data_IF_493194677163
#
_entry.id   IF_493194677163
#
_cell.length_a   1.000
_cell.length_b   1.000
_cell.length_c   1.000
_cell.angle_alpha   90.00
_cell.angle_beta   90.00
_cell.angle_gamma   90.00
#
_symmetry.space_group_name_H-M   'P 1'
#
loop_
_entity.id
_entity.type
_entity.pdbx_description
1 polymer ?
#
# COMPACT_ATOMS: atom_id res chain seq x y z
N UNK A 1 -0.27 -5.08 -43.18
CA UNK A 1 -0.18 -5.68 -44.24
C UNK A 1 -1.76 -5.11 -45.22
N UNK A 2 -2.65 -5.55 -44.64
CA UNK A 2 -4.03 -5.31 -45.63
C UNK A 2 -4.45 -3.25 -45.71
N UNK A 3 -3.62 -2.57 -44.56
CA UNK A 3 -3.37 -1.09 -44.90
C UNK A 3 -2.82 -0.80 -45.68
N UNK A 4 -1.47 -1.64 -45.77
CA UNK A 4 -0.79 -1.30 -46.76
C UNK A 4 -1.15 -2.00 -48.35
N UNK A 5 -2.15 -2.86 -48.31
CA UNK A 5 -2.79 -3.09 -49.85
C UNK A 5 -3.55 -1.78 -50.51
N UNK A 6 -4.41 -1.22 -49.11
CA UNK A 6 -5.59 -0.77 -49.69
C UNK A 6 -4.50 0.96 -49.85
N UNK A 7 -3.45 1.23 -49.26
CA UNK A 7 -2.61 2.30 -49.69
C UNK A 7 -2.10 2.15 -51.29
N UNK A 8 -2.16 0.80 -51.52
CA UNK A 8 -1.12 0.72 -52.80
C UNK A 8 -2.21 0.72 -54.34
N UNK A 9 -3.51 0.61 -54.17
CA UNK A 9 -4.63 0.83 -54.76
C UNK A 9 -4.99 2.14 -54.47
N UNK A 10 -5.08 3.14 -55.49
CA UNK A 10 -5.41 4.05 -55.37
C UNK A 10 -7.04 4.39 -55.46
N UNK A 11 -7.71 5.42 -55.41
CA UNK A 11 -9.47 5.32 -54.68
C UNK A 11 -9.83 5.00 -56.15
N UNK A 12 -9.04 5.48 -57.27
CA UNK A 12 -9.79 5.78 -58.55
C UNK A 12 -10.17 3.99 -59.44
N UNK A 13 -10.10 3.32 -58.88
CA UNK A 13 -10.08 1.85 -59.32
C UNK A 13 -11.00 1.19 -59.06
N UNK A 14 -11.74 1.33 -57.71
CA UNK A 14 -12.17 0.00 -57.22
C UNK A 14 -14.00 0.16 -57.82
N UNK A 15 -14.56 -1.03 -58.20
CA UNK A 15 -15.28 -0.74 -58.25
C UNK A 15 -16.25 -1.11 -56.76
N UNK A 16 -17.82 -0.21 -56.86
CA UNK A 16 -18.41 -0.40 -55.60
C UNK A 16 -18.07 -1.66 -54.27
N UNK A 17 -18.64 -2.77 -55.76
CA UNK A 17 -18.67 -4.31 -54.99
C UNK A 17 -17.63 -4.44 -54.14
N UNK A 18 -16.06 -4.46 -55.05
CA UNK A 18 -14.68 -4.73 -54.56
C UNK A 18 -14.75 -3.43 -53.32
N UNK A 19 -15.08 -2.34 -53.56
CA UNK A 19 -14.60 -2.13 -52.08
C UNK A 19 -15.63 -2.75 -50.89
N UNK A 20 -16.76 -3.03 -50.96
CA UNK A 20 -17.94 -3.81 -49.91
C UNK A 20 -16.99 -4.89 -49.82
N UNK A 21 -16.54 -5.86 -50.66
CA UNK A 21 -15.87 -7.32 -50.40
C UNK A 21 -14.76 -6.98 -49.17
N UNK A 22 -13.33 -5.74 -49.71
CA UNK A 22 -12.53 -5.45 -49.02
C UNK A 22 -13.06 -5.34 -47.42
N UNK A 23 -13.74 -4.42 -47.58
CA UNK A 23 -14.44 -3.67 -46.46
C UNK A 23 -14.97 -5.47 -45.48
N UNK A 24 -15.40 -6.34 -45.58
CA UNK A 24 -15.96 -6.94 -45.15
C UNK A 24 -14.53 -8.08 -45.07
N UNK A 25 -13.78 -8.73 -45.48
CA UNK A 25 -12.61 -9.23 -45.58
C UNK A 25 -11.90 -8.57 -44.17
N UNK A 26 -11.96 -7.05 -44.47
CA UNK A 26 -10.93 -6.46 -43.41
C UNK A 26 -11.61 -6.75 -42.03
N UNK A 27 -12.94 -6.66 -41.95
CA UNK A 27 -13.64 -6.90 -40.73
C UNK A 27 -13.51 -8.28 -40.24
N UNK A 28 -13.92 -9.44 -41.19
CA UNK A 28 -13.18 -10.91 -40.93
C UNK A 28 -11.89 -10.97 -39.87
N UNK A 29 -10.79 -10.25 -41.17
CA UNK A 29 -9.48 -10.26 -40.83
C UNK A 29 -9.22 -9.76 -39.39
N UNK A 30 -10.00 -8.48 -38.66
CA UNK A 30 -10.02 -7.95 -37.33
C UNK A 30 -10.16 -8.91 -36.70
N UNK A 31 -11.56 -9.27 -36.22
CA UNK A 31 -12.61 -10.15 -35.56
C UNK A 31 -11.52 -11.49 -35.76
N UNK A 32 -11.05 -11.87 -37.04
CA UNK A 32 -10.15 -13.30 -36.69
C UNK A 32 -8.80 -13.00 -35.47
N UNK A 33 -8.41 -11.58 -35.84
CA UNK A 33 -7.48 -11.75 -35.21
C UNK A 33 -7.48 -11.33 -33.77
N UNK A 34 -8.56 -10.73 -33.56
CA UNK A 34 -9.26 -10.51 -31.97
C UNK A 34 -9.10 -11.85 -31.53
N UNK A 35 -9.74 -12.71 -32.34
CA UNK A 35 -9.89 -14.00 -31.52
C UNK A 35 -8.82 -14.97 -31.65
N UNK A 36 -7.69 -14.66 -32.62
CA UNK A 36 -6.34 -15.18 -32.57
C UNK A 36 -5.50 -14.76 -31.77
N UNK A 37 -5.41 -12.88 -31.10
CA UNK A 37 -4.97 -12.88 -30.09
C UNK A 37 -4.96 -13.52 -28.51
N UNK A 38 -6.25 -14.60 -28.60
CA UNK A 38 -6.54 -14.62 -27.78
C UNK A 38 -6.81 -13.81 -26.38
N UNK A 39 -7.72 -14.20 -25.88
CA UNK A 39 -8.14 -13.74 -24.62
C UNK A 39 -7.15 -12.86 -23.31
N UNK A 40 -6.64 -12.20 -23.46
CA UNK A 40 -5.72 -11.65 -22.46
C UNK A 40 -6.64 -11.25 -21.04
N UNK A 41 -5.70 -11.98 -19.65
CA UNK A 41 -6.06 -12.04 -18.68
C UNK A 41 -5.56 -10.60 -17.90
N UNK A 42 -6.00 -9.80 -17.34
CA UNK A 42 -5.87 -8.73 -16.32
C UNK A 42 -6.03 -9.19 -15.27
N UNK A 43 -4.50 -9.03 -14.49
CA UNK A 43 -4.53 -9.35 -12.57
C UNK A 43 -4.04 -8.06 -11.98
N UNK A 44 -4.58 -7.91 -11.19
CA UNK A 44 -4.00 -6.80 -10.62
C UNK A 44 -4.18 -7.77 -8.76
N UNK A 45 -2.87 -6.99 -8.19
CA UNK A 45 -2.37 -7.63 -6.97
C UNK A 45 -2.28 -6.44 -6.11
N UNK A 46 -2.90 -5.57 -4.93
CA UNK A 46 -2.31 -4.55 -4.66
C UNK A 46 -2.10 -5.30 -2.82
N UNK A 47 -0.99 -4.79 -2.53
CA UNK A 47 -0.52 -5.91 -1.01
C UNK A 47 0.28 -4.68 -0.03
N UNK A 48 -0.11 -5.52 1.33
CA UNK A 48 0.67 -4.42 2.45
C UNK A 48 1.76 -5.53 2.73
N UNK A 49 2.71 -4.08 2.97
CA UNK A 49 4.46 -4.51 3.02
C UNK A 49 4.72 -5.07 4.23
N UNK A 50 3.73 -5.47 5.36
CA UNK A 50 3.62 -5.72 6.79
C UNK A 50 2.48 -7.01 6.90
N UNK A 51 1.81 -7.36 5.33
CA UNK A 51 0.51 -8.19 5.72
C UNK A 51 1.02 -9.76 5.66
N UNK A 52 1.07 -10.59 6.58
CA UNK A 52 1.08 -11.96 6.53
C UNK A 52 0.86 -12.87 5.48
N UNK A 53 -0.65 -12.54 5.33
CA UNK A 53 -1.74 -13.00 4.56
C UNK A 53 -1.27 -13.02 2.81
N UNK A 54 -0.92 -11.49 2.70
CA UNK A 54 -0.14 -10.89 1.16
C UNK A 54 1.44 -11.87 0.64
N UNK A 55 2.10 -11.41 2.35
CA UNK A 55 3.25 -12.78 1.86
C UNK A 55 2.97 -14.12 1.38
N UNK A 56 2.02 -14.94 2.02
CA UNK A 56 1.17 -15.95 2.18
C UNK A 56 0.86 -15.99 0.77
N UNK A 57 -0.10 -14.99 0.10
CA UNK A 57 -0.67 -15.38 -1.24
C UNK A 57 0.53 -14.82 -2.60
N UNK A 58 1.08 -13.69 -2.34
CA UNK A 58 2.22 -13.72 -3.26
C UNK A 58 3.00 -15.08 -3.52
N UNK A 59 3.99 -15.80 -2.45
CA UNK A 59 4.51 -17.02 -2.76
C UNK A 59 3.91 -18.47 -3.14
N UNK A 60 2.42 -18.45 -2.38
CA UNK A 60 2.15 -19.63 -2.39
C UNK A 60 0.83 -19.58 -4.12
N UNK A 61 0.59 -18.33 -4.34
CA UNK A 61 -0.33 -18.17 -5.37
C UNK A 61 0.23 -17.49 -6.57
N UNK A 62 0.51 -16.40 -6.42
CA UNK A 62 1.03 -15.27 -7.31
C UNK A 62 2.51 -15.84 -8.00
N UNK A 63 3.59 -16.75 -7.77
CA UNK A 63 4.60 -17.16 -7.59
C UNK A 63 4.68 -17.99 -8.44
N UNK A 64 3.85 -19.00 -8.15
CA UNK A 64 3.73 -20.29 -8.92
C UNK A 64 3.23 -19.82 -10.67
N UNK A 65 2.05 -18.64 -10.64
CA UNK A 65 1.77 -17.93 -11.47
C UNK A 65 3.00 -17.31 -12.60
N UNK A 66 3.55 -17.10 -12.06
CA UNK A 66 4.66 -16.12 -12.60
C UNK A 66 5.83 -16.88 -13.38
N UNK A 67 5.89 -18.25 -12.67
CA UNK A 67 7.14 -19.27 -13.14
C UNK A 67 6.59 -20.11 -13.98
N UNK A 68 5.35 -19.85 -14.20
CA UNK A 68 4.09 -21.20 -14.66
C UNK A 68 4.72 -21.59 -16.47
N UNK A 69 5.47 -20.26 -17.25
CA UNK A 69 6.03 -20.19 -18.16
C UNK A 69 4.61 -19.92 -19.22
N UNK A 70 4.14 -19.18 -18.56
CA UNK A 70 2.84 -18.78 -19.38
C UNK A 70 3.13 -17.72 -20.70
N UNK A 71 3.00 -17.91 -21.80
CA UNK A 71 3.29 -17.28 -22.64
C UNK A 71 3.00 -15.38 -23.04
N UNK A 72 3.87 -14.56 -23.20
CA UNK A 72 3.92 -13.21 -23.70
C UNK A 72 2.45 -12.70 -23.68
N UNK A 73 2.39 -11.63 -23.51
CA UNK A 73 0.78 -11.28 -23.76
C UNK A 73 -0.55 -11.83 -23.06
N UNK A 74 -0.46 -12.91 -22.72
CA UNK A 74 -1.25 -13.83 -22.42
C UNK A 74 -2.44 -13.12 -20.95
N UNK A 75 -1.10 -12.58 -20.28
CA UNK A 75 -1.69 -12.38 -19.05
C UNK A 75 -0.75 -10.84 -18.49
N UNK A 76 -1.67 -9.92 -17.83
CA UNK A 76 -1.08 -8.37 -17.90
C UNK A 76 -1.23 -8.23 -16.35
N UNK A 77 -0.27 -8.27 -15.54
CA UNK A 77 -0.06 -7.79 -14.16
C UNK A 77 -0.14 -6.60 -13.75
N UNK A 78 -0.88 -6.16 -12.79
CA UNK A 78 -0.67 -5.14 -11.93
C UNK A 78 -0.44 -5.37 -10.39
N UNK A 79 1.37 -5.15 -10.38
CA UNK A 79 1.68 -5.80 -8.71
C UNK A 79 1.84 -4.12 -8.15
N UNK A 80 1.74 -4.18 -7.03
CA UNK A 80 1.40 -2.57 -6.01
C UNK A 80 1.24 -2.60 -4.61
N UNK A 81 2.20 -1.83 -3.93
CA UNK A 81 2.14 -2.10 -2.68
C UNK A 81 0.80 -1.25 -1.95
N UNK A 82 0.27 -1.80 -1.27
CA UNK A 82 -1.51 -0.76 -0.85
C UNK A 82 -0.57 0.63 0.37
N UNK A 83 -0.92 1.54 -0.11
CA UNK A 83 -0.84 2.13 0.95
C UNK A 83 -1.94 3.86 0.74
N UNK A 84 -2.54 3.87 1.47
CA UNK A 84 -3.76 4.72 1.84
C UNK A 84 -3.19 5.75 0.76
N UNK A 85 -4.66 6.90 -0.47
CA UNK A 85 -3.89 7.35 -0.91
C UNK A 85 -4.28 8.89 -0.43
N UNK A 86 -4.46 9.21 0.81
CA UNK A 86 -3.87 10.79 1.66
C UNK A 86 -2.42 11.44 1.93
N UNK A 87 -1.41 9.75 1.73
CA UNK A 87 -0.24 10.20 2.43
C UNK A 87 0.40 11.36 1.97
N UNK A 88 1.16 12.04 2.41
CA UNK A 88 2.36 12.85 1.57
C UNK A 88 3.60 12.62 1.96
N UNK A 89 4.52 12.79 1.42
CA UNK A 89 5.83 12.51 1.32
C UNK A 89 6.21 12.01 3.35
N UNK A 90 6.40 13.12 3.87
CA UNK A 90 6.57 13.31 5.12
C UNK A 90 5.26 12.38 6.11
N UNK A 91 3.74 12.10 6.14
CA UNK A 91 3.19 10.75 6.47
C UNK A 91 3.47 9.61 6.34
N UNK A 92 4.26 9.30 5.11
CA UNK A 92 4.84 7.87 4.63
C UNK A 92 5.77 7.96 5.40
N UNK A 93 6.81 8.14 5.60
CA UNK A 93 8.25 8.36 6.51
C UNK A 93 7.88 7.94 7.81
N UNK A 94 6.51 8.71 8.36
CA UNK A 94 6.47 7.95 9.99
C UNK A 94 5.10 6.81 9.71
N UNK A 95 4.97 6.69 8.95
CA UNK A 95 3.76 5.14 8.25
C UNK A 95 4.69 4.12 8.46
N UNK A 96 5.05 3.06 9.09
CA UNK A 96 6.01 2.15 8.85
C UNK A 96 5.36 0.99 7.36
N UNK A 97 4.05 0.79 7.15
CA UNK A 97 3.95 0.01 6.02
C UNK A 97 4.12 1.28 4.43
N UNK A 98 4.11 2.38 4.66
CA UNK A 98 4.45 3.17 3.64
C UNK A 98 5.92 3.57 3.80
N UNK A 99 6.89 3.32 4.96
CA UNK A 99 8.22 3.77 4.58
C UNK A 99 8.86 2.53 4.28
N UNK A 100 8.40 1.12 3.98
CA UNK A 100 9.24 -0.18 3.56
C UNK A 100 8.50 -0.26 2.18
N UNK A 101 7.15 0.60 1.61
CA UNK A 101 6.67 0.07 0.13
C UNK A 101 7.61 1.26 -0.52
N UNK A 102 8.90 1.92 -0.37
CA UNK A 102 9.52 3.17 -1.16
C UNK A 102 10.48 1.73 -1.88
N UNK A 103 10.80 0.87 -0.90
CA UNK A 103 12.26 0.02 -1.48
C UNK A 103 11.43 -0.84 -2.55
N UNK A 104 10.17 -1.36 -1.97
CA UNK A 104 9.46 -2.37 -3.05
C UNK A 104 9.50 -1.34 -4.72
N UNK A 105 8.59 -0.27 -4.30
CA UNK A 105 8.55 0.67 -5.39
C UNK A 105 9.98 0.67 -6.20
N UNK A 106 10.80 0.91 -5.96
CA UNK A 106 12.35 1.01 -6.35
C UNK A 106 12.56 -0.06 -7.26
N UNK A 107 12.00 -1.58 -6.50
CA UNK A 107 12.42 -2.50 -6.96
C UNK A 107 11.23 -3.08 -8.33
N UNK A 108 9.88 -2.50 -8.27
CA UNK A 108 9.01 -2.28 -9.00
C UNK A 108 8.94 -1.48 -10.20
N UNK A 109 10.34 -0.74 -10.18
CA UNK A 109 10.50 0.48 -11.69
C UNK A 109 10.47 -0.18 -12.78
N UNK A 110 10.86 -1.26 -12.65
CA UNK A 110 11.13 -1.67 -14.28
C UNK A 110 10.07 -2.10 -14.66
N UNK A 111 8.67 -2.63 -13.75
CA UNK A 111 7.72 -2.72 -14.40
C UNK A 111 6.81 -1.83 -14.49
N UNK A 112 6.80 -0.78 -14.26
CA UNK A 112 6.59 0.71 -14.97
C UNK A 112 6.31 0.92 -16.24
N UNK A 113 5.52 1.71 -16.61
CA UNK A 113 3.96 1.64 -16.31
C UNK A 113 3.19 0.50 -16.20
N UNK A 114 2.59 0.08 -14.82
CA UNK A 114 1.55 -0.66 -14.89
C UNK A 114 0.37 -0.70 -15.77
N UNK A 115 -0.22 -1.92 -16.26
CA UNK A 115 0.04 -3.32 -16.28
C UNK A 115 1.39 -3.72 -16.90
N UNK A 116 1.64 -5.06 -16.20
CA UNK A 116 3.00 -5.20 -17.23
C UNK A 116 2.78 -6.81 -18.07
N UNK A 117 3.86 -7.36 -18.64
CA UNK A 117 3.56 -8.66 -19.13
C UNK A 117 4.00 -9.39 -17.96
N UNK A 118 3.18 -10.57 -17.60
CA UNK A 118 3.49 -11.38 -16.51
C UNK A 118 4.56 -12.42 -16.53
N UNK A 119 4.90 -12.31 -18.01
CA UNK A 119 6.10 -13.25 -18.65
C UNK A 119 7.64 -12.78 -18.51
N UNK A 120 7.37 -11.25 -18.59
CA UNK A 120 8.65 -10.94 -18.34
C UNK A 120 9.61 -10.74 -17.25
N UNK A 121 10.89 -10.74 -17.56
CA UNK A 121 11.53 -10.93 -16.45
C UNK A 121 11.88 -9.62 -15.62
N UNK A 122 11.58 -8.58 -15.75
CA UNK A 122 11.20 -7.55 -14.77
C UNK A 122 10.62 -8.25 -13.50
N UNK A 123 8.74 -8.59 -13.84
CA UNK A 123 7.92 -9.10 -13.12
C UNK A 123 8.84 -10.05 -12.10
N UNK A 124 9.56 -11.32 -12.76
CA UNK A 124 9.96 -12.31 -11.94
C UNK A 124 10.87 -11.94 -11.06
N UNK A 125 11.64 -10.79 -10.87
CA UNK A 125 13.30 -10.10 -10.21
C UNK A 125 12.22 -9.45 -9.86
N UNK A 126 11.32 -8.62 -9.79
CA UNK A 126 10.41 -7.78 -8.84
C UNK A 126 10.07 -8.52 -7.81
N UNK A 127 9.08 -9.50 -8.41
CA UNK A 127 8.50 -10.41 -7.77
C UNK A 127 9.61 -10.78 -6.31
N UNK A 128 10.62 -11.85 -6.77
CA UNK A 128 11.30 -12.18 -5.80
C UNK A 128 11.73 -11.45 -4.85
N UNK A 129 12.38 -9.63 -5.45
CA UNK A 129 12.40 -9.33 -4.19
C UNK A 129 11.42 -8.62 -3.53
N UNK A 130 9.78 -8.94 -3.69
CA UNK A 130 8.60 -8.37 -2.84
C UNK A 130 8.55 -9.51 -1.77
N UNK A 131 9.06 -10.46 -2.42
CA UNK A 131 8.58 -11.67 -1.71
C UNK A 131 9.45 -11.70 -0.04
N UNK A 132 10.88 -11.60 -0.65
CA UNK A 132 11.85 -11.67 0.28
C UNK A 132 12.17 -10.04 1.32
N UNK A 133 11.90 -9.08 0.49
CA UNK A 133 11.51 -8.11 2.02
C UNK A 133 10.60 -8.22 2.12
N UNK A 134 9.26 -8.53 2.05
CA UNK A 134 7.92 -8.92 2.58
C UNK A 134 8.13 -9.89 3.81
N UNK A 135 8.89 -10.48 3.42
CA UNK A 135 9.46 -11.96 4.57
C UNK A 135 9.92 -11.20 5.71
N UNK A 136 10.92 -10.40 5.78
CA UNK A 136 11.40 -9.74 6.96
C UNK A 136 10.69 -8.79 7.41
N UNK A 137 10.26 -7.70 7.21
CA UNK A 137 9.06 -6.92 7.58
C UNK A 137 7.72 -7.62 8.30
N UNK A 138 7.13 -8.57 7.76
CA UNK A 138 6.63 -9.62 8.27
C UNK A 138 7.12 -10.55 9.73
N UNK A 139 7.92 -10.64 9.72
CA UNK A 139 8.42 -11.23 10.25
C UNK A 139 8.89 -10.08 11.89
N UNK A 140 8.83 -8.70 11.78
CA UNK A 140 8.68 -7.73 12.30
C UNK A 140 10.12 -7.02 12.29
N UNK A 141 11.01 -7.04 10.88
CA UNK A 141 12.25 -6.58 11.08
C UNK A 141 11.68 -4.94 11.21
N UNK A 142 12.58 -4.02 12.22
CA UNK A 142 12.48 -2.74 12.08
C UNK A 142 12.58 -2.22 11.12
N UNK A 143 12.78 -0.30 10.54
CA UNK A 143 13.30 -0.01 9.44
C UNK A 143 15.21 -0.29 9.49
N UNK A 144 15.78 0.27 11.01
CA UNK A 144 17.46 -0.10 10.55
C UNK A 144 17.65 -1.68 10.43
N UNK A 145 16.99 -2.71 10.25
CA UNK A 145 16.74 -4.06 9.74
C UNK A 145 16.66 -4.40 8.52
N UNK A 146 15.58 -4.03 8.31
CA UNK A 146 15.07 -4.06 6.97
C UNK A 146 16.09 -3.31 5.82
N UNK A 147 16.49 -2.36 5.91
CA UNK A 147 17.76 -1.30 4.95
C UNK A 147 18.37 -2.64 5.41
N UNK A 148 19.23 -3.77 6.29
CA UNK A 148 20.25 -4.46 5.47
C UNK A 148 19.57 -5.54 5.12
N UNK A 149 18.72 -6.34 5.36
CA UNK A 149 17.86 -6.92 4.54
C UNK A 149 17.31 -6.77 2.76
N UNK A 150 17.26 -5.42 2.54
CA UNK A 150 17.11 -4.80 1.07
C UNK A 150 18.32 -5.26 0.37
N UNK A 151 19.53 -5.22 0.91
CA UNK A 151 20.63 -5.26 -0.05
C UNK A 151 20.86 -7.11 -0.42
N UNK A 152 20.32 -7.85 0.85
CA UNK A 152 20.40 -9.31 0.37
C UNK A 152 19.16 -9.94 -0.62
N UNK A 153 17.68 -8.93 -0.22
CA UNK A 153 17.09 -9.31 -1.15
C UNK A 153 17.13 -8.77 -2.50
N UNK A 154 16.81 -7.45 -3.03
CA UNK A 154 18.51 -7.16 -4.10
C UNK A 154 19.45 -8.15 -4.72
N UNK A 155 20.07 -8.88 -4.05
CA UNK A 155 21.24 -9.73 -4.56
C UNK A 155 20.38 -11.10 -4.98
N UNK A 156 19.68 -11.37 -4.20
CA UNK A 156 18.96 -12.63 -4.30
C UNK A 156 17.76 -12.26 -5.73
N UNK A 157 17.07 -11.57 -5.72
CA UNK A 157 16.25 -11.37 -7.38
C UNK A 157 16.93 -10.50 -8.02
N UNK A 158 18.63 -10.55 -8.54
CA UNK A 158 19.42 -9.88 -9.32
C UNK A 158 18.89 -8.97 -9.69
N UNK A 159 18.53 -7.70 -8.94
CA UNK A 159 18.04 -6.03 -9.13
C UNK A 159 19.98 -5.70 -8.23
N UNK A 160 20.51 -5.01 -9.17
CA UNK A 160 21.16 -4.28 -8.66
C UNK A 160 20.96 -3.24 -7.41
N UNK A 161 22.40 -3.68 -5.99
CA UNK A 161 21.42 -2.75 -5.21
C UNK A 161 22.55 -1.39 -5.02
N UNK A 162 23.29 -1.48 -5.53
CA UNK A 162 24.28 -0.22 -5.62
C UNK A 162 24.81 0.29 -7.18
N UNK A 163 25.07 1.60 -7.28
CA UNK A 163 25.40 2.18 -8.29
C UNK A 163 24.35 3.27 -9.02
N UNK A 164 24.36 4.10 -9.81
CA UNK A 164 23.67 5.40 -9.81
C UNK A 164 22.03 4.61 -10.59
N UNK A 165 21.51 3.61 -10.94
CA UNK A 165 20.57 2.67 -11.34
C UNK A 165 20.43 1.71 -10.35
N UNK A 166 20.77 1.58 -9.45
CA UNK A 166 20.71 0.85 -7.92
C UNK A 166 19.56 1.00 -7.14
N UNK A 167 19.10 0.01 -6.47
CA UNK A 167 18.15 0.11 -6.12
C UNK A 167 18.16 0.71 -4.48
N UNK A 168 19.77 1.18 -4.04
CA UNK A 168 19.76 2.05 -3.03
C UNK A 168 19.92 3.52 -3.81
N UNK A 169 20.55 3.86 -4.68
CA UNK A 169 20.36 5.71 -5.23
C UNK A 169 18.36 5.70 -5.36
N UNK A 170 17.80 4.95 -5.58
CA UNK A 170 16.38 4.71 -5.56
C UNK A 170 15.30 5.33 -4.80
N UNK A 171 16.39 4.65 -3.52
CA UNK A 171 15.95 4.94 -2.27
C UNK A 171 16.01 6.10 -1.21
N UNK A 172 17.42 6.57 -1.97
CA UNK A 172 17.95 7.60 -0.88
C UNK A 172 18.02 8.93 -1.74
N UNK A 173 17.43 8.74 -3.28
CA UNK A 173 17.04 10.25 -4.21
C UNK A 173 15.96 10.30 -3.50
N UNK A 174 15.34 9.63 -2.84
CA UNK A 174 13.55 9.88 -2.28
C UNK A 174 12.80 9.40 -4.01
N UNK A 175 13.28 8.87 -5.03
CA UNK A 175 12.54 7.93 -6.23
C UNK A 175 11.75 7.16 -6.18
N UNK A 176 11.80 6.27 -4.63
CA UNK A 176 10.61 5.64 -4.32
C UNK A 176 9.38 6.36 -3.87
N UNK A 177 9.68 7.50 -3.06
CA UNK A 177 8.58 8.31 -2.67
C UNK A 177 7.95 8.78 -3.97
N UNK A 178 8.47 9.45 -4.94
CA UNK A 178 7.92 9.94 -6.34
C UNK A 178 7.25 8.82 -6.58
N UNK A 179 7.56 7.52 -7.00
CA UNK A 179 6.82 6.99 -7.36
C UNK A 179 5.60 6.32 -6.68
N UNK A 180 5.25 6.31 -5.20
CA UNK A 180 4.17 6.48 -4.21
C UNK A 180 2.96 7.56 -4.28
N UNK A 181 3.62 8.82 -4.93
CA UNK A 181 3.37 9.84 -4.59
C UNK A 181 2.71 10.44 -6.19
N UNK A 182 3.44 9.93 -7.37
CA UNK A 182 2.63 9.59 -8.98
C UNK A 182 1.32 9.67 -9.11
N UNK A 183 0.44 10.87 -9.90
CA UNK A 183 -0.83 10.49 -10.07
C UNK A 183 -1.10 9.37 -10.98
N UNK A 184 -0.33 8.85 -11.59
CA UNK A 184 -0.95 7.26 -12.14
C UNK A 184 -0.76 6.11 -10.58
N UNK A 185 0.22 6.40 -9.67
CA UNK A 185 -0.54 5.18 -8.79
C UNK A 185 -0.92 5.57 -7.80
N UNK A 186 -1.11 6.97 -7.36
CA UNK A 186 -2.65 7.21 -6.62
C UNK A 186 -3.57 7.33 -7.52
N UNK A 187 -4.06 7.51 -8.36
CA UNK A 187 -5.68 7.08 -9.20
C UNK A 187 -5.61 5.14 -9.31
N UNK A 188 -4.67 4.72 -9.52
CA UNK A 188 -4.89 3.65 -9.21
C UNK A 188 -5.53 2.90 -7.98
N UNK A 189 -4.77 3.28 -6.82
CA UNK A 189 -5.06 3.16 -5.43
C UNK A 189 -6.15 4.11 -5.03
N UNK A 190 -6.96 5.01 -5.58
CA UNK A 190 -8.13 5.33 -5.17
C UNK A 190 -9.03 5.04 -5.87
N UNK A 191 -8.73 4.70 -7.17
CA UNK A 191 -10.14 3.18 -7.85
C UNK A 191 -10.34 2.08 -7.12
N UNK A 192 -9.16 1.49 -6.45
CA UNK A 192 -9.43 0.30 -5.69
C UNK A 192 -10.24 0.72 -4.72
N UNK A 193 -9.62 1.66 -3.73
CA UNK A 193 -10.40 2.06 -2.58
C UNK A 193 -11.77 2.43 -2.98
N UNK A 194 -12.26 3.15 -3.91
CA UNK A 194 -13.89 2.87 -4.23
C UNK A 194 -14.40 1.50 -4.44
N UNK A 195 -13.63 1.00 -5.13
CA UNK A 195 -14.42 -0.34 -5.34
C UNK A 195 -14.33 -1.13 -3.93
N UNK A 196 -13.03 -1.50 -3.15
CA UNK A 196 -13.24 -1.87 -2.04
C UNK A 196 -14.22 -1.16 -0.82
N UNK A 197 -14.58 -0.13 -1.03
CA UNK A 197 -15.56 0.85 -0.44
C UNK A 197 -16.98 -0.20 -0.51
N UNK A 198 -17.24 -0.78 -1.51
CA UNK A 198 -18.15 -1.83 -1.91
C UNK A 198 -18.49 -3.35 -1.13
N UNK A 199 -17.38 -3.60 -0.56
CA UNK A 199 -16.93 -4.83 0.27
C UNK A 199 -15.98 -4.81 1.64
N UNK A 200 -17.04 -4.18 2.81
CA UNK A 200 -16.75 -4.05 3.77
C UNK A 200 -16.51 -5.20 4.31
N UNK A 201 -15.04 -4.83 5.00
CA UNK A 201 -14.48 -6.06 6.16
C UNK A 201 -13.07 -7.32 4.59
N UNK A 202 -13.02 -6.42 3.42
CA UNK A 202 -12.19 -6.63 2.75
C UNK A 202 -10.78 -6.47 3.28
N UNK A 203 -9.80 -7.85 3.53
CA UNK A 203 -8.50 -7.52 4.20
C UNK A 203 -7.35 -7.95 2.71
N UNK A 204 -6.16 -7.28 3.17
CA UNK A 204 -5.02 -7.54 1.89
C UNK A 204 -4.59 -8.69 1.87
N UNK A 205 -4.25 -9.30 1.04
CA UNK A 205 -3.97 -8.52 -0.35
C UNK A 205 -5.73 -8.41 -1.18
N UNK A 206 -5.96 -7.36 -1.75
CA UNK A 206 -6.70 -6.87 -2.68
C UNK A 206 -6.01 -7.31 -4.16
N UNK A 207 -6.91 -8.84 -4.48
CA UNK A 207 -6.40 -9.29 -6.21
C UNK A 207 -7.90 -9.00 -6.74
N UNK A 208 -7.77 -8.54 -7.84
CA UNK A 208 -8.54 -8.49 -9.29
C UNK A 208 -8.43 -9.05 -10.27
N UNK A 209 -9.18 -9.88 -10.89
CA UNK A 209 -9.10 -11.01 -11.81
C UNK A 209 -10.69 -10.23 -13.08
N UNK A 210 -9.99 -9.67 -14.08
CA UNK A 210 -10.51 -9.11 -15.15
C UNK A 210 -11.04 -8.06 -14.39
N UNK A 211 -11.23 -7.58 -14.22
CA UNK A 211 -11.70 -5.97 -12.91
C UNK A 211 -12.83 -6.30 -11.79
N UNK A 212 -13.15 -7.85 -11.31
CA UNK A 212 -13.38 -8.20 -10.25
C UNK A 212 -12.51 -8.71 -9.13
N UNK A 213 -13.16 -8.59 -8.14
CA UNK A 213 -12.44 -9.22 -6.66
C UNK A 213 -12.55 -10.78 -6.46
N UNK A 214 -10.91 -11.24 -6.90
CA UNK A 214 -11.21 -12.81 -6.48
C UNK A 214 -11.44 -12.89 -5.03
N UNK A 215 -11.92 -13.92 -5.07
CA UNK A 215 -12.59 -14.42 -3.53
C UNK A 215 -11.70 -15.91 -3.44
N UNK A 216 -10.50 -16.14 -2.41
CA UNK A 216 -10.08 -17.09 -2.21
C UNK A 216 -10.29 -17.87 -1.21
N UNK A 217 -10.67 -18.98 -0.69
CA UNK A 217 -10.83 -19.96 0.45
C UNK A 217 -9.28 -20.22 1.24
N UNK A 218 -8.58 -20.12 0.68
CA UNK A 218 -7.18 -19.87 1.48
C UNK A 218 -5.78 -19.49 -0.15
N UNK A 219 -4.64 -19.09 0.68
CA UNK A 219 -3.76 -18.19 -0.87
C UNK A 219 -3.94 -19.36 -1.93
N UNK A 220 -3.50 -20.83 -2.03
CA UNK A 220 -3.81 -21.66 -2.57
C UNK A 220 -5.14 -21.75 -3.11
N UNK A 221 -5.96 -21.80 -2.74
CA UNK A 221 -7.26 -21.86 -3.41
C UNK A 221 -8.03 -21.14 -3.87
N UNK A 222 -8.65 -20.56 -4.99
CA UNK A 222 -9.18 -19.67 -5.35
C UNK A 222 -10.54 -20.30 -5.85
N UNK A 223 -12.14 -19.69 -5.72
CA UNK A 223 -13.61 -20.62 -5.47
C UNK A 223 -14.09 -19.62 -6.58
N UNK A 224 -14.16 -18.48 -7.09
CA UNK A 224 -14.68 -17.19 -7.41
C UNK A 224 -14.65 -15.81 -7.63
N UNK A 225 -14.99 -15.04 -8.21
CA UNK A 225 -14.48 -13.33 -8.00
C UNK A 225 -16.10 -12.98 -7.46
N UNK A 226 -16.20 -11.90 -6.91
CA UNK A 226 -17.21 -11.12 -6.50
C UNK A 226 -17.48 -9.85 -7.30
N UNK A 227 -18.50 -9.73 -7.76
CA UNK A 227 -18.50 -8.13 -8.44
C UNK A 227 -19.89 -7.16 -7.88
N UNK A 228 -20.12 -6.09 -7.95
CA UNK A 228 -21.48 -5.38 -7.51
C UNK A 228 -22.58 -6.01 -7.61
N UNK A 229 -22.73 -7.00 -8.97
CA UNK A 229 -24.31 -7.72 -8.89
C UNK A 229 -24.10 -9.33 -7.98
N UNK A 230 -23.08 -9.32 -7.16
CA UNK A 230 -22.62 -10.60 -6.28
C UNK A 230 -21.79 -11.20 -6.70
N UNK A 231 -21.86 -12.39 -5.81
CA UNK A 231 -20.71 -13.68 -6.07
C UNK A 231 -20.36 -14.29 -7.26
N UNK A 232 -19.63 -15.11 -8.08
CA UNK A 232 -19.38 -15.38 -9.12
C UNK A 232 -18.47 -16.68 -9.31
N UNK A 233 -19.21 -17.52 -8.64
CA UNK A 233 -18.41 -19.30 -8.45
C UNK A 233 -17.57 -19.02 -9.74
N UNK A 234 -16.35 -19.52 -10.18
CA UNK A 234 -15.61 -20.63 -10.74
C UNK A 234 -16.21 -21.42 -11.26
N UNK A 235 -16.47 -22.16 -12.62
CA UNK A 235 -16.84 -23.43 -13.07
C UNK A 235 -15.59 -24.79 -12.48
N UNK A 236 -14.72 -24.08 -12.24
CA UNK A 236 -13.18 -24.60 -12.15
C UNK A 236 -12.60 -24.15 -10.83
N UNK A 237 -12.78 -24.44 -9.34
CA UNK A 237 -12.15 -23.90 -8.50
C UNK A 237 -10.99 -24.28 -8.17
N UNK A 238 -9.97 -23.67 -8.16
CA UNK A 238 -7.66 -24.17 -7.54
C UNK A 238 -6.88 -23.39 -7.29
N UNK A 239 -6.49 -23.73 -7.68
CA UNK A 239 -4.98 -22.83 -7.63
C UNK A 239 -5.03 -21.48 -8.43
N UNK A 240 -4.57 -20.20 -8.36
CA UNK A 240 -4.58 -18.79 -8.88
C UNK A 240 -4.06 -19.21 -10.36
N UNK A 241 -3.19 -20.29 -10.77
CA UNK A 241 -2.86 -21.05 -12.23
C UNK A 241 -3.73 -21.72 -12.68
N UNK A 242 -4.40 -22.14 -12.10
CA UNK A 242 -5.59 -22.52 -12.32
C UNK A 242 -6.96 -22.50 -13.20
N UNK A 243 -7.35 -21.20 -12.42
CA UNK A 243 -8.23 -20.34 -12.69
C UNK A 243 -7.87 -19.55 -14.08
N UNK A 244 -6.29 -18.69 -13.65
CA UNK A 244 -5.75 -18.07 -15.30
C UNK A 244 -5.64 -19.13 -16.15
N UNK A 245 -5.26 -20.29 -16.68
CA UNK A 245 -5.24 -20.94 -17.05
C UNK A 245 -6.69 -21.20 -18.13
N UNK A 246 -7.44 -21.34 -16.58
CA UNK A 246 -9.25 -21.86 -17.39
C UNK A 246 -9.93 -20.58 -18.31
N UNK A 247 -9.13 -19.65 -17.80
CA UNK A 247 -9.63 -18.50 -19.00
C UNK A 247 -8.77 -17.93 -20.06
N UNK A 248 -7.59 -18.47 -21.20
CA UNK A 248 -7.05 -18.41 -21.50
C UNK A 248 -7.37 -19.59 -22.20
N UNK A 249 -8.13 -18.68 -23.87
CA UNK A 249 -8.13 -19.61 -25.16
C UNK A 249 -7.02 -18.84 -26.41
N UNK A 250 -6.27 -19.43 -27.21
CA UNK A 250 -6.35 -21.33 -26.89
C UNK A 250 -5.38 -21.35 -25.77
N UNK A 251 -5.62 -22.46 -24.85
CA UNK A 251 -5.38 -23.03 -24.21
C UNK A 251 -3.70 -23.21 -23.86
N UNK A 252 -2.32 -22.00 -23.28
CA UNK A 252 -0.83 -22.64 -23.71
C UNK A 252 -0.69 -23.93 -22.78
N UNK A 253 0.36 -24.66 -23.81
CA UNK A 253 1.01 -25.48 -22.55
C UNK A 253 1.09 -25.70 -21.42
N UNK A 254 1.44 -24.58 -21.33
CA UNK A 254 1.74 -24.48 -19.61
C UNK A 254 0.53 -25.24 -18.99
N UNK A 255 -0.43 -24.63 -19.20
CA UNK A 255 -2.09 -24.78 -18.76
C UNK A 255 -2.39 -26.22 -18.80
N UNK A 256 -1.63 -26.90 -19.73
CA UNK A 256 -2.23 -28.32 -19.90
C UNK A 256 -2.23 -28.92 -18.98
N UNK A 257 -1.39 -29.81 -17.85
CA UNK A 257 -0.96 -30.04 -16.81
C UNK A 257 -1.71 -29.97 -15.88
N UNK A 258 -1.80 -28.38 -15.16
CA UNK A 258 -2.41 -27.82 -14.23
C UNK A 258 -4.41 -27.91 -14.58
N UNK A 259 -4.50 -28.03 -16.07
CA UNK A 259 -6.10 -28.65 -16.10
C UNK A 259 -6.66 -30.02 -16.39
N UNK A 260 -5.60 -30.70 -16.39
CA UNK A 260 -6.05 -32.05 -16.46
C UNK A 260 -5.87 -32.38 -15.07
N UNK A 261 -5.07 -32.21 -14.43
CA UNK A 261 -5.34 -32.48 -12.91
C UNK A 261 -6.94 -32.29 -12.27
N UNK A 262 -7.44 -33.54 -12.31
CA UNK A 262 -8.76 -33.60 -11.92
C UNK A 262 -8.81 -33.43 -10.07
N UNK A 263 -7.66 -33.91 -9.59
CA UNK A 263 -7.45 -34.57 -8.04
C UNK A 263 -7.54 -32.86 -6.73
N UNK A 264 -7.34 -31.85 -7.65
CA UNK A 264 -7.72 -30.16 -7.12
C UNK A 264 -9.32 -30.06 -7.16
N UNK A 265 -9.83 -31.19 -7.47
CA UNK A 265 -11.57 -31.24 -7.15
C UNK A 265 -11.99 -30.79 -5.88
N UNK A 266 -13.22 -29.69 -5.87
CA UNK A 266 -13.90 -29.83 -4.57
C UNK A 266 -14.05 -30.77 -3.51
N UNK A 267 -13.32 -31.16 -2.23
CA UNK A 267 -13.30 -31.72 -1.51
C UNK A 267 -15.01 -32.63 -1.27
N UNK A 268 -15.42 -33.52 -1.28
CA UNK A 268 -16.71 -34.14 -2.13
C UNK A 268 -17.53 -34.19 -0.70
N UNK A 269 -18.17 -32.90 -0.39
CA UNK A 269 -18.78 -32.78 0.89
C UNK A 269 -18.70 -31.42 1.56
N UNK A 270 -17.78 -30.77 0.61
CA UNK A 270 -17.58 -29.09 0.95
C UNK A 270 -18.98 -28.38 0.30
N UNK A 271 -20.39 -28.43 0.79
CA UNK A 271 -21.02 -28.03 0.78
C UNK A 271 -21.03 -25.89 1.09
N UNK A 272 -21.49 -25.06 -0.14
CA UNK A 272 -21.13 -23.51 0.16
C UNK A 272 -21.56 -23.16 1.09
N UNK A 273 -21.51 -23.48 2.58
CA UNK A 273 -21.62 -22.04 2.93
C UNK A 273 -20.96 -21.17 3.54
N UNK A 274 -21.41 -20.43 2.11
CA UNK A 274 -20.10 -19.14 1.90
C UNK A 274 -20.49 -18.07 3.00
N UNK A 275 -21.54 -17.92 4.20
CA UNK A 275 -21.62 -17.29 5.13
C UNK A 275 -20.90 -17.70 6.65
N UNK A 276 -21.17 -19.27 6.47
CA UNK A 276 -20.36 -19.34 7.84
C UNK A 276 -18.82 -19.95 8.46
N UNK A 277 -18.40 -19.42 7.62
CA UNK A 277 -17.12 -19.15 8.06
C UNK A 277 -15.99 -17.27 8.79
N UNK A 278 -17.37 -17.56 9.72
CA UNK A 278 -16.96 -16.42 11.22
C UNK A 278 -17.50 -16.53 12.06
N UNK A 279 -17.42 -18.16 12.65
CA UNK A 279 -17.59 -18.09 14.30
C UNK A 279 -15.82 -18.06 14.67
N UNK A 280 -15.57 -16.70 15.19
CA UNK A 280 -14.04 -16.29 15.48
C UNK A 280 -14.23 -17.51 16.04
N UNK A 281 -12.67 -18.00 15.82
CA UNK A 281 -11.96 -19.15 16.59
C UNK A 281 -11.56 -18.47 18.10
N UNK A 282 -12.20 -19.09 19.16
CA UNK A 282 -12.24 -18.93 20.45
C UNK A 282 -11.07 -19.04 20.91
N UNK A 283 -9.55 -19.85 20.14
CA UNK A 283 -8.57 -20.13 20.29
C UNK A 283 -7.58 -19.66 19.01
N UNK A 284 -7.82 -18.92 18.62
CA UNK A 284 -6.84 -17.94 17.87
C UNK A 284 -7.09 -16.47 18.95
N UNK A 285 -7.79 -16.39 20.28
CA UNK A 285 -8.06 -15.87 20.98
C UNK A 285 -6.10 -16.00 21.61
N UNK A 286 -5.25 -16.71 22.00
CA UNK A 286 -4.70 -16.83 22.63
C UNK A 286 -3.20 -16.72 22.28
N UNK A 287 -2.96 -17.15 20.99
CA UNK A 287 -1.96 -16.72 20.66
C UNK A 287 -1.94 -15.52 18.94
N UNK A 288 -3.13 -15.25 18.35
CA UNK A 288 -3.55 -14.48 17.62
C UNK A 288 -4.20 -12.92 17.92
N UNK A 289 -4.45 -12.91 19.22
CA UNK A 289 -4.72 -11.78 19.53
C UNK A 289 -2.95 -10.89 20.21
N UNK A 290 -1.93 -11.20 18.95
CA UNK A 290 -1.35 -10.38 18.69
C UNK A 290 -2.07 -9.09 18.24
N UNK A 291 -2.47 -8.46 18.69
CA UNK A 291 -2.85 -6.91 18.31
C UNK A 291 -1.75 -6.70 18.09
N UNK A 292 -1.18 -6.11 17.07
CA UNK A 292 -0.13 -4.80 16.80
C UNK A 292 -1.06 -3.97 17.50
N UNK A 293 -0.62 -3.86 18.60
CA UNK A 293 -0.11 -2.39 20.02
C UNK A 293 0.61 -2.29 18.41
N UNK A 294 0.61 -1.58 17.45
CA UNK A 294 1.13 -0.37 17.35
C UNK A 294 1.71 0.36 18.49
N UNK A 295 2.36 0.05 18.96
CA UNK A 295 2.84 1.00 20.22
C UNK A 295 2.93 2.34 19.22
N UNK A 296 2.06 3.04 18.55
CA UNK A 296 1.57 4.09 19.46
C UNK A 296 1.52 4.22 20.84
N UNK A 297 2.31 4.70 21.34
CA UNK A 297 3.09 5.76 21.47
C UNK A 297 2.24 6.90 20.96
N UNK A 298 1.08 6.80 20.73
CA UNK A 298 0.29 7.39 21.12
C UNK A 298 0.46 7.09 22.94
N UNK A 299 1.92 7.76 23.69
CA UNK A 299 2.03 9.33 23.71
C UNK A 299 0.52 10.18 23.19
N UNK A 300 -0.75 9.60 23.34
CA UNK A 300 -1.28 10.65 23.55
C UNK A 300 -0.68 11.91 23.49
N UNK A 301 -0.69 12.55 22.49
CA UNK A 301 -0.31 13.91 22.59
C UNK A 301 -2.13 14.81 23.30
N UNK A 302 -2.74 14.24 24.01
CA UNK A 302 -3.17 14.46 25.31
C UNK A 302 -2.40 15.38 26.24
N UNK A 303 -0.86 15.09 25.94
CA UNK A 303 0.36 16.11 26.27
C UNK A 303 0.92 17.27 25.87
N UNK A 304 0.71 17.32 24.39
CA UNK A 304 1.13 18.70 23.64
C UNK A 304 0.28 19.92 23.28
N UNK A 305 -1.02 19.33 22.98
CA UNK A 305 -1.77 20.70 23.31
C UNK A 305 -1.75 20.95 24.40
N UNK A 306 -1.54 20.39 25.81
CA UNK A 306 -1.53 21.31 27.02
C UNK A 306 -0.29 21.79 27.07
N UNK A 307 0.64 21.57 26.55
CA UNK A 307 2.10 21.69 26.79
C UNK A 307 2.47 22.88 25.81
N UNK A 308 1.66 23.30 24.58
CA UNK A 308 1.61 24.18 24.07
C UNK A 308 0.80 25.55 24.76
N UNK A 309 -0.97 24.88 25.02
CA UNK A 309 -1.22 25.80 25.86
C UNK A 309 -0.55 26.51 27.17
N UNK A 310 0.08 25.59 27.48
CA UNK A 310 1.06 26.17 29.23
C UNK A 310 1.86 26.48 28.52
N UNK A 311 2.58 26.29 27.64
CA UNK A 311 3.66 27.82 26.88
C UNK A 311 3.00 28.65 26.35
N UNK A 312 1.71 28.96 25.81
CA UNK A 312 1.60 30.24 25.84
C UNK A 312 0.84 31.02 26.72
N UNK A 313 0.63 30.16 28.20
CA UNK A 313 -0.42 30.82 29.32
C UNK A 313 0.94 31.43 29.95
N UNK A 314 2.14 30.53 30.26
CA UNK A 314 3.33 31.24 30.79
C UNK A 314 4.29 32.43 30.15
N UNK A 315 3.77 32.49 28.66
CA UNK A 315 4.59 33.40 27.92
C UNK A 315 3.65 34.55 27.68
N UNK A 316 2.42 34.64 27.75
CA UNK A 316 1.22 35.66 28.74
C UNK A 316 1.17 36.11 30.27
N UNK A 317 1.67 35.17 31.08
CA UNK A 317 1.72 35.35 32.27
C UNK A 317 2.88 36.25 32.30
N UNK A 318 4.00 36.24 31.45
CA UNK A 318 5.25 36.65 31.50
C UNK A 318 5.39 38.13 30.98
N UNK A 319 4.21 38.06 30.40
CA UNK A 319 4.02 39.36 29.47
C UNK A 319 3.37 40.90 30.46
N UNK A 320 2.51 40.23 30.82
CA UNK A 320 1.81 40.42 31.53
C UNK A 320 2.36 41.34 33.13
N UNK A 321 3.53 40.31 33.45
CA UNK A 321 3.95 40.60 35.11
C UNK A 321 5.27 42.06 34.41
N UNK A 322 5.62 42.10 33.27
CA UNK A 322 6.49 42.83 32.75
C UNK A 322 6.03 44.12 32.33
N UNK A 323 4.46 44.04 32.01
CA UNK A 323 3.50 45.07 31.54
C UNK A 323 3.08 45.74 32.83
N UNK A 324 2.73 44.71 34.33
CA UNK A 324 2.19 45.61 35.36
C UNK A 324 3.47 46.20 36.31
N UNK A 325 4.48 45.35 36.16
CA UNK A 325 6.34 46.00 36.33
C UNK A 325 6.64 47.47 35.90
N UNK A 326 6.52 47.81 34.37
CA UNK A 326 6.42 48.90 33.25
C UNK A 326 5.51 50.36 34.04
N UNK A 327 4.29 49.58 34.44
CA UNK A 327 3.24 50.61 34.71
C UNK A 327 3.53 51.02 35.94
N UNK A 328 3.80 50.19 37.55
CA UNK A 328 4.40 50.24 38.71
C UNK A 328 5.62 51.28 38.80
N UNK A 329 6.49 50.78 38.11
CA UNK A 329 7.43 51.84 37.96
C UNK A 329 7.08 53.32 37.03
N UNK A 330 6.54 53.37 36.12
CA UNK A 330 5.92 54.70 35.34
C UNK A 330 4.87 55.14 36.65
N UNK A 331 4.17 54.87 37.41
CA UNK A 331 3.50 55.80 38.08
C UNK A 331 4.02 55.70 39.21
N UNK A 332 5.15 55.26 39.99
CA UNK A 332 6.16 55.66 40.80
C UNK A 332 6.60 56.93 40.29
N UNK A 333 6.83 57.02 38.86
CA UNK A 333 7.59 58.55 38.36
C UNK A 333 6.99 59.52 37.86
N UNK A 334 5.60 58.88 37.97
CA UNK A 334 4.59 59.96 37.70
C UNK A 334 3.70 60.48 38.83
N UNK A 335 3.83 59.72 40.18
CA UNK A 335 3.19 59.82 40.97
C UNK A 335 4.04 61.65 41.56
N UNK A 336 3.28 61.96 41.74
CA UNK A 336 4.23 63.42 41.97
C UNK A 336 4.25 63.06 43.62
N UNK A 337 5.42 63.51 44.03
CA UNK A 337 5.62 63.10 45.70
C UNK A 337 4.85 63.72 46.77
N UNK A 338 3.76 63.02 47.15
CA UNK A 338 3.26 63.35 48.16
C UNK A 338 4.30 63.92 49.25
N UNK A 339 4.16 65.32 49.80
CA UNK A 339 5.15 65.90 50.41
C UNK A 339 4.85 65.33 51.98
N UNK A 340 5.69 64.96 52.15
CA UNK A 340 5.87 65.01 54.09
C UNK A 340 4.91 65.79 54.94
N UNK A 341 4.55 64.72 55.73
CA UNK A 341 4.09 65.53 56.99
C UNK A 341 5.35 64.58 58.66
N UNK A 342 5.71 65.30 59.27
CA UNK A 342 6.33 65.19 60.45
C UNK A 342 6.11 64.06 61.69
N UNK A 343 7.57 63.25 61.69
CA UNK A 343 7.83 63.22 63.22
C UNK A 343 7.00 63.12 64.42
N UNK A 344 6.94 61.78 65.21
CA UNK A 344 6.08 61.96 66.49
C UNK A 344 6.69 60.23 66.91
N UNK A 345 7.95 60.35 67.83
CA UNK A 345 8.41 60.08 69.06
C UNK A 345 7.78 58.38 69.32
N UNK A 346 8.47 57.78 69.79
CA UNK A 346 9.04 56.65 70.84
C UNK A 346 8.10 55.34 70.84
N UNK A 347 8.21 54.67 70.91
CA UNK A 347 7.90 53.47 72.40
C UNK A 347 9.02 52.52 71.92
N UNK A 348 9.87 51.92 72.97
CA UNK A 348 10.68 50.74 72.90
C UNK A 348 9.74 49.40 73.44
N UNK A 349 10.71 48.11 73.18
CA UNK A 349 10.00 46.57 73.48
C UNK A 349 9.76 45.84 73.09
N UNK A 350 10.30 44.20 73.85
CA UNK A 350 11.43 43.79 73.41
C UNK A 350 11.47 42.31 72.59
N UNK A 351 12.40 41.40 71.99
CA UNK A 351 12.93 40.47 71.62
C UNK A 351 11.74 39.23 71.81
N UNK A 352 12.11 38.38 71.03
CA UNK A 352 11.65 36.73 71.33
C UNK A 352 12.68 36.36 70.41
N UNK A 353 13.48 35.53 70.49
CA UNK A 353 14.10 34.39 69.58
C UNK A 353 13.36 33.36 69.13
N UNK A 354 13.36 32.24 68.19
CA UNK A 354 12.83 31.31 67.78
C UNK A 354 13.09 30.66 66.81
N UNK A 355 14.09 29.61 66.88
CA UNK A 355 14.16 28.99 66.05
C UNK A 355 14.00 28.09 64.48
N UNK A 356 15.52 27.64 64.25
CA UNK A 356 15.59 26.66 62.95
C UNK A 356 14.65 25.44 63.08
N UNK A 357 14.08 24.92 62.25
CA UNK A 357 14.52 23.59 61.72
C UNK A 357 15.07 23.18 60.84
N UNK A 358 15.98 22.40 60.95
CA UNK A 358 16.68 21.29 59.60
C UNK A 358 15.23 19.98 59.05
N UNK A 359 15.42 19.93 58.00
CA UNK A 359 14.94 18.57 57.49
C UNK A 359 13.92 18.92 56.60
N UNK A 360 13.96 17.55 55.44
CA UNK A 360 14.65 16.50 54.92
C UNK A 360 13.89 16.10 53.35
N UNK A 361 14.74 15.00 52.71
CA UNK A 361 14.75 14.18 52.08
C UNK A 361 14.33 14.37 50.53
#
# INVERSE_FOLDING_TARGET
>A
AVQALVMATGPEGLTQGQADMLAKVAAALSEHAASTRGRTVSLEVYFGTTCPHCLDFLKNALYPLVHAGIPQGAVRLTLLPWVKGDQTAETCLSNLPCSYARAVMCALNATLPQPVDLASDAVKRSLDFVCCDLHNTVQGATPPQNVQAISSCARQSHIAHDGPTGLRSCIDSGLGNTLLTQDAFRQKIRVTEQTLAQYPEQLAPFVFLDGELLVCSSAERCIGTRSPSGPKPFAAPGSLLRVICSRLSPTPTACHSVLKDRSAGPPAGASPRLHEVTKACENCVEDGAFKWHWGHAERKHVGQEKVLWVGHALAALGLLTLLAGGALVAWRHLSPSARAAPVGEVLLAPAEEGGLPHGLE
#
